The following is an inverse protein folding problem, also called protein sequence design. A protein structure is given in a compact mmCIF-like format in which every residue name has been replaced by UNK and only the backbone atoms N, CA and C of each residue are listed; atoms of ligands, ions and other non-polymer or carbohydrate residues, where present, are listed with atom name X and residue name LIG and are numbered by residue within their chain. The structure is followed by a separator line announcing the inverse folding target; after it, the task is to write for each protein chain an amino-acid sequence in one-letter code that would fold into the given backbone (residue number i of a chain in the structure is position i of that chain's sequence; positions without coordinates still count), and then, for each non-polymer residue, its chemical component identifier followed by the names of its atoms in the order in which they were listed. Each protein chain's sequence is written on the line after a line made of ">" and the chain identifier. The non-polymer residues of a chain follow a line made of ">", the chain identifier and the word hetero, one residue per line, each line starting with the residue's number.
data_IF_540028529845
#
_entry.id   IF_540028529845
#
_cell.length_a   1.000
_cell.length_b   1.000
_cell.length_c   1.000
_cell.angle_alpha   90.00
_cell.angle_beta   90.00
_cell.angle_gamma   90.00
#
_symmetry.space_group_name_H-M   'P 1'
#
loop_
_entity.id
_entity.type
_entity.pdbx_description
1 polymer ?
#
# COMPACT_ATOMS: atom_id res chain seq x y z
N UNK A 1 10.33 -5.01 18.39
CA UNK A 1 9.89 -4.26 17.27
C UNK A 1 8.16 -4.79 17.45
N UNK A 2 7.41 -3.23 17.68
CA UNK A 2 6.26 -3.46 17.29
C UNK A 2 5.83 -4.47 16.43
N UNK A 3 4.16 -4.73 16.33
CA UNK A 3 3.58 -5.56 15.07
C UNK A 3 3.39 -5.28 13.62
N UNK A 4 3.63 -3.50 13.49
CA UNK A 4 3.85 -2.47 12.66
C UNK A 4 5.34 -2.17 11.81
N UNK A 5 6.63 -3.29 12.29
CA UNK A 5 7.68 -2.58 11.96
C UNK A 5 8.11 -3.62 10.57
N UNK A 6 8.52 -3.23 9.56
CA UNK A 6 9.01 -3.86 8.86
C UNK A 6 10.73 -4.34 8.94
N UNK A 7 11.06 -6.11 9.23
CA UNK A 7 12.69 -6.04 8.73
C UNK A 7 12.89 -6.22 7.08
N UNK A 8 14.25 -5.55 7.08
CA UNK A 8 15.40 -5.97 5.62
C UNK A 8 16.12 -6.56 5.88
N UNK A 9 16.31 -7.55 5.20
CA UNK A 9 17.57 -8.85 5.41
C UNK A 9 18.22 -8.76 3.91
N UNK A 10 19.41 -8.65 4.43
CA UNK A 10 20.16 -9.36 3.11
C UNK A 10 20.32 -10.83 2.88
N UNK A 11 19.99 -10.88 2.03
CA UNK A 11 19.41 -12.50 1.32
C UNK A 11 20.75 -13.73 1.46
N UNK A 12 21.84 -12.78 1.21
CA UNK A 12 23.09 -13.19 0.74
C UNK A 12 24.07 -14.03 2.47
N UNK A 13 23.51 -13.64 3.11
CA UNK A 13 23.67 -13.44 4.72
C UNK A 13 22.88 -13.69 5.05
N UNK A 14 21.43 -13.92 5.07
CA UNK A 14 20.57 -13.62 6.43
C UNK A 14 20.87 -12.92 7.04
N UNK A 15 21.30 -11.63 7.30
CA UNK A 15 21.63 -10.67 8.30
C UNK A 15 20.83 -9.68 7.81
N UNK A 16 20.02 -9.34 9.44
CA UNK A 16 18.95 -7.84 8.99
C UNK A 16 19.68 -6.88 9.22
N UNK A 17 19.78 -6.04 8.28
CA UNK A 17 20.53 -5.29 7.50
C UNK A 17 19.48 -3.29 8.28
N UNK A 18 18.20 -3.54 8.11
CA UNK A 18 17.23 -2.43 8.71
C UNK A 18 15.98 -2.63 9.20
N UNK A 19 16.08 -1.67 10.09
CA UNK A 19 14.32 -2.13 10.67
C UNK A 19 13.64 -0.81 10.40
N UNK A 20 12.41 -0.84 9.66
CA UNK A 20 11.56 0.16 9.11
C UNK A 20 10.82 -0.09 10.28
N UNK A 21 11.10 1.81 10.84
CA UNK A 21 9.37 1.55 11.38
C UNK A 21 8.27 1.95 11.13
N UNK A 22 7.22 1.39 11.36
CA UNK A 22 5.88 1.83 11.07
C UNK A 22 5.70 2.71 12.07
N UNK A 23 4.08 3.16 11.87
CA UNK A 23 3.22 3.68 12.84
C UNK A 23 3.37 2.87 14.24
N UNK A 24 3.96 1.71 14.63
CA UNK A 24 4.08 0.90 15.20
C UNK A 24 2.81 0.10 16.48
N UNK A 25 1.79 0.68 16.06
CA UNK A 25 0.48 0.54 17.00
C UNK A 25 -0.65 -0.42 15.98
N UNK A 26 -0.57 -0.98 15.30
CA UNK A 26 -1.19 -2.06 14.29
C UNK A 26 0.12 -3.63 13.80
N UNK A 27 -0.90 -4.42 13.09
CA UNK A 27 -0.38 -5.19 12.53
C UNK A 27 -0.05 -5.08 10.44
N UNK A 28 0.72 -5.35 10.39
CA UNK A 28 0.59 -5.30 9.13
C UNK A 28 0.01 -5.93 8.36
N UNK A 29 -1.01 -6.30 7.47
CA UNK A 29 -1.97 -7.02 7.13
C UNK A 29 -1.05 -7.11 5.70
N UNK A 30 -1.08 -6.35 4.36
CA UNK A 30 -0.11 -6.50 3.51
C UNK A 30 1.55 -6.08 3.33
N UNK A 31 2.31 -6.43 2.77
CA UNK A 31 3.17 -6.42 2.06
C UNK A 31 3.57 -5.86 0.12
N UNK A 32 3.57 -4.77 -0.20
CA UNK A 32 4.09 -4.96 -1.44
C UNK A 32 5.29 -4.49 -1.93
N UNK A 33 6.27 -4.22 -2.94
CA UNK A 33 7.24 -4.31 -3.42
C UNK A 33 6.89 -3.85 -4.96
N UNK A 34 7.15 -2.57 -5.08
CA UNK A 34 6.92 -1.96 -6.83
C UNK A 34 7.95 -2.99 -8.00
N UNK A 35 7.56 -3.05 -8.75
CA UNK A 35 7.91 -3.49 -9.71
C UNK A 35 8.53 -2.01 -11.05
N UNK A 36 10.05 -2.41 -11.64
CA UNK A 36 10.63 -0.95 -12.18
C UNK A 36 11.58 -0.61 -11.60
N UNK A 37 12.31 0.73 -12.44
CA UNK A 37 13.24 1.72 -12.07
C UNK A 37 12.80 2.02 -10.68
N UNK A 38 11.45 2.47 -10.63
CA UNK A 38 11.52 3.01 -9.09
C UNK A 38 11.05 2.02 -7.72
N UNK A 39 12.09 2.06 -6.73
CA UNK A 39 11.75 1.04 -5.61
C UNK A 39 11.21 1.83 -4.71
N UNK A 40 9.81 1.30 -4.60
CA UNK A 40 8.45 1.43 -3.66
C UNK A 40 8.31 0.21 -2.89
N UNK A 41 8.06 0.45 -1.09
CA UNK A 41 7.48 -0.20 -0.57
C UNK A 41 5.95 0.07 -0.22
N UNK A 42 4.76 -0.47 -0.04
CA UNK A 42 3.70 -0.33 0.34
C UNK A 42 3.25 -1.44 1.65
N UNK A 43 3.02 -0.85 2.65
CA UNK A 43 2.54 -1.21 3.62
C UNK A 43 1.31 -1.15 4.11
N UNK A 44 0.39 -1.83 4.05
CA UNK A 44 -1.08 -2.15 4.20
C UNK A 44 -1.22 -2.12 5.73
N UNK A 45 -1.65 -1.64 6.92
CA UNK A 45 -2.01 -1.80 7.94
C UNK A 45 -3.89 -1.51 8.16
N UNK A 46 -3.96 -1.66 8.95
CA UNK A 46 -5.56 -1.75 8.95
C UNK A 46 -6.16 0.12 9.20
N UNK A 47 -5.36 0.97 9.86
CA UNK A 47 -5.85 2.36 9.64
C UNK A 47 -4.90 2.95 8.79
N UNK A 48 -3.67 2.56 8.12
CA UNK A 48 -2.81 3.28 7.26
C UNK A 48 -2.25 2.78 6.33
N UNK A 49 -2.16 3.29 5.33
CA UNK A 49 -1.85 2.47 3.79
C UNK A 49 0.07 3.69 4.23
N UNK A 50 0.91 2.88 4.40
CA UNK A 50 2.29 3.64 4.05
C UNK A 50 3.27 3.14 3.00
N UNK A 51 3.50 4.09 2.47
CA UNK A 51 4.36 3.74 1.57
C UNK A 51 5.92 4.78 1.79
N UNK A 52 6.92 3.60 1.58
CA UNK A 52 8.33 4.02 1.66
C UNK A 52 9.12 3.42 0.29
N UNK A 53 10.38 5.36 0.61
CA UNK A 53 11.20 4.38 -0.63
C UNK A 53 11.84 3.48 -0.25
N UNK A 54 12.59 2.67 -1.56
CA UNK A 54 13.26 0.99 -0.67
C UNK A 54 14.74 1.76 -1.33
N UNK A 55 15.23 2.97 -1.46
CA UNK A 55 16.50 3.42 -1.22
C UNK A 55 17.15 3.51 0.19
N UNK A 56 18.36 3.18 1.03
CA UNK A 56 18.44 3.13 2.24
C UNK A 56 18.81 4.67 2.24
N UNK A 57 17.88 5.56 3.17
CA UNK A 57 17.51 5.30 4.47
C UNK A 57 15.70 5.09 4.09
N UNK A 58 15.35 3.63 4.63
CA UNK A 58 13.68 3.64 3.86
C UNK A 58 13.12 4.96 4.37
N UNK A 59 12.80 5.43 3.53
CA UNK A 59 12.04 6.77 4.37
C UNK A 59 10.43 6.79 3.90
N UNK A 60 9.53 6.65 4.73
CA UNK A 60 7.87 7.04 4.87
C UNK A 60 7.83 8.48 3.98
N UNK A 61 7.24 8.15 2.89
CA UNK A 61 7.34 9.21 1.61
C UNK A 61 5.90 9.35 1.65
N UNK A 62 5.08 8.72 2.34
CA UNK A 62 3.54 9.27 2.38
C UNK A 62 2.92 8.18 3.14
N UNK A 63 1.35 8.67 3.43
CA UNK A 63 0.60 7.91 4.49
C UNK A 63 -0.71 7.78 4.13
N UNK A 64 -1.18 7.53 3.73
CA UNK A 64 -2.93 7.56 3.76
C UNK A 64 -4.04 6.58 4.81
N UNK A 65 -5.05 7.56 5.42
CA UNK A 65 -6.40 6.54 6.05
C UNK A 65 -7.40 5.77 5.38
N UNK A 66 -7.97 4.91 5.54
CA UNK A 66 -8.90 4.88 4.77
C UNK A 66 -10.05 5.64 4.52
N UNK A 67 -10.56 6.56 5.35
CA UNK A 67 -11.01 7.18 5.46
C UNK A 67 -11.32 8.30 4.13
N UNK A 68 -9.95 8.91 4.18
CA UNK A 68 -9.52 9.77 3.16
C UNK A 68 -10.08 9.54 1.81
N UNK A 69 -10.04 8.15 1.36
CA UNK A 69 -10.53 7.70 0.05
C UNK A 69 -12.36 7.09 0.17
N UNK A 70 -12.93 7.09 0.82
CA UNK A 70 -13.93 6.39 1.22
C UNK A 70 -15.30 7.63 1.50
N UNK A 71 -14.61 8.97 1.10
CA UNK A 71 -15.49 9.97 1.80
C UNK A 71 -16.40 10.29 2.93
N UNK A 72 -17.07 10.96 2.86
CA UNK A 72 -18.10 11.25 4.67
C UNK A 72 -18.53 10.21 4.70
N UNK A 73 -19.31 9.70 4.08
CA UNK A 73 -20.61 9.22 3.91
C UNK A 73 -20.26 7.48 5.11
N UNK A 74 -18.94 7.07 4.93
CA UNK A 74 -18.39 5.61 5.94
C UNK A 74 -17.18 6.15 6.73
N UNK A 75 -17.21 7.06 7.30
CA UNK A 75 -16.37 7.33 8.45
C UNK A 75 -17.13 6.62 9.37
N UNK A 76 -18.24 6.19 9.41
CA UNK A 76 -19.08 5.56 10.80
C UNK A 76 -18.94 4.20 10.59
N UNK A 77 -18.29 3.31 10.03
CA UNK A 77 -17.92 2.13 9.71
C UNK A 77 -16.90 1.63 9.82
N UNK A 78 -15.84 1.98 10.22
CA UNK A 78 -14.58 1.31 11.14
C UNK A 78 -13.56 0.62 9.37
N UNK A 79 -13.86 1.54 9.14
CA UNK A 79 -13.08 1.04 7.37
C UNK A 79 -11.58 1.03 7.35
N UNK A 80 -10.93 -0.30 7.12
CA UNK A 80 -9.40 -0.73 7.38
C UNK A 80 -8.75 -1.12 5.77
N UNK A 81 -7.89 -0.80 5.80
CA UNK A 81 -7.01 -1.21 4.27
C UNK A 81 -6.42 -2.80 4.60
N UNK A 82 -6.96 -3.95 3.88
CA UNK A 82 -6.57 -5.30 3.73
C UNK A 82 -5.68 -5.58 2.97
N UNK A 83 -5.37 -5.17 1.37
CA UNK A 83 -4.39 -5.17 1.26
C UNK A 83 -3.88 -4.33 -0.15
N UNK A 84 -2.25 -3.90 -0.70
CA UNK A 84 -1.84 -3.50 -1.29
C UNK A 84 -1.14 -4.14 -2.71
N UNK A 85 -1.19 -3.52 -3.74
CA UNK A 85 -0.20 -4.32 -4.89
C UNK A 85 -0.08 -3.42 -6.06
N UNK A 86 1.40 -3.49 -6.61
CA UNK A 86 2.22 -2.41 -7.25
C UNK A 86 1.71 -3.17 -8.57
N UNK A 87 1.31 -2.61 -9.85
CA UNK A 87 1.64 -2.71 -11.29
C UNK A 87 2.77 -3.30 -11.91
N UNK A 88 3.03 -4.53 -12.62
CA UNK A 88 4.00 -4.77 -13.01
C UNK A 88 4.79 -3.81 -13.67
N UNK A 89 3.58 -3.28 -14.35
CA UNK A 89 4.51 -2.04 -15.45
C UNK A 89 5.35 -0.97 -14.60
N UNK A 90 4.47 -0.91 -13.09
CA UNK A 90 5.73 -0.28 -11.98
C UNK A 90 5.07 1.53 -12.21
N UNK A 91 3.66 1.76 -12.59
CA UNK A 91 3.30 2.83 -12.97
C UNK A 91 1.80 3.31 -12.04
N UNK A 92 1.36 2.03 -11.09
CA UNK A 92 -0.04 2.23 -10.50
C UNK A 92 -0.03 1.38 -8.78
N UNK A 93 0.02 2.09 -7.79
CA UNK A 93 -0.20 1.36 -6.79
C UNK A 93 -2.02 1.07 -6.54
N UNK A 94 -2.32 -0.20 -6.62
CA UNK A 94 -3.63 -0.24 -6.17
C UNK A 94 -3.69 -0.16 -4.41
N UNK A 95 -4.95 -0.30 -4.32
CA UNK A 95 -5.21 -0.42 -2.70
C UNK A 95 -6.62 -1.06 -2.00
N UNK A 96 -7.50 -2.02 -1.10
CA UNK A 96 -8.02 -2.48 -1.25
C UNK A 96 -8.30 -1.73 0.43
N UNK A 97 -9.62 -1.23 0.88
CA UNK A 97 -10.15 -1.61 2.13
C UNK A 97 -11.62 -2.37 2.39
N UNK A 98 -12.09 -2.64 3.66
CA UNK A 98 -13.21 -3.56 3.56
C UNK A 98 -14.25 -2.92 2.78
N UNK A 99 -13.85 -1.72 2.04
CA UNK A 99 -15.31 -1.31 1.41
C UNK A 99 -15.49 -0.34 0.13
N UNK A 100 -13.72 0.41 -0.19
CA UNK A 100 -13.56 0.38 -1.27
C UNK A 100 -12.62 -0.46 -2.07
N UNK A 101 -11.91 0.32 -2.87
CA UNK A 101 -10.64 -0.11 -3.77
C UNK A 101 -10.04 1.32 -4.74
N UNK A 102 -9.00 1.78 -4.09
CA UNK A 102 -8.39 2.77 -4.87
C UNK A 102 -7.00 2.11 -5.77
N UNK A 103 -6.85 3.24 -6.92
CA UNK A 103 -5.82 3.31 -7.13
C UNK A 103 -5.12 4.27 -7.02
N UNK A 104 -3.52 4.31 -7.68
CA UNK A 104 -3.11 5.67 -7.35
C UNK A 104 -1.56 5.50 -7.77
N UNK A 105 -1.58 7.07 -8.90
CA UNK A 105 -0.81 6.76 -10.36
C UNK A 105 0.58 7.73 -9.40
N UNK A 106 1.50 6.60 -9.86
CA UNK A 106 2.67 7.39 -9.79
C UNK A 106 3.79 7.54 -10.56
N UNK A 107 3.25 7.13 -11.94
CA UNK A 107 3.88 6.88 -13.52
C UNK A 107 4.99 8.12 -13.53
N UNK A 108 4.95 9.01 -12.88
CA UNK A 108 5.48 10.30 -12.76
C UNK A 108 6.69 10.41 -11.74
N UNK A 109 7.23 9.54 -10.67
CA UNK A 109 7.73 9.62 -9.80
C UNK A 109 6.41 9.11 -8.59
N UNK A 110 6.45 9.11 -7.22
CA UNK A 110 6.26 9.19 -5.78
C UNK A 110 5.83 10.77 -5.77
N UNK A 111 4.09 10.91 -6.11
CA UNK A 111 3.98 12.09 -5.78
C UNK A 111 2.70 12.50 -5.20
N UNK A 112 2.43 12.20 -3.97
CA UNK A 112 1.29 11.94 -3.57
C UNK A 112 -0.01 13.02 -3.66
N UNK A 113 0.65 13.99 -3.84
CA UNK A 113 -0.36 15.61 -4.42
C UNK A 113 -0.92 15.27 -5.54
N UNK A 114 -0.83 14.70 -6.74
CA UNK A 114 -1.10 14.74 -7.77
C UNK A 114 -1.59 12.83 -8.36
N UNK A 115 -1.29 12.17 -7.25
CA UNK A 115 -1.61 11.17 -7.64
C UNK A 115 -3.00 9.93 -7.45
N UNK A 116 -3.46 10.63 -6.90
CA UNK A 116 -5.09 9.35 -6.54
C UNK A 116 -6.02 9.71 -7.70
N UNK A 117 -5.95 8.80 -8.10
CA UNK A 117 -7.55 8.25 -9.46
C UNK A 117 -8.49 7.14 -8.62
N UNK A 118 -9.50 7.77 -7.98
CA UNK A 118 -10.30 7.49 -7.67
C UNK A 118 -10.94 6.28 -8.22
N UNK A 119 -10.57 5.17 -8.42
CA UNK A 119 -11.85 4.08 -9.09
C UNK A 119 -12.71 3.59 -8.14
N UNK A 120 -13.39 3.95 -8.12
CA UNK A 120 -14.97 3.58 -6.79
C UNK A 120 -15.26 2.80 -7.52
N UNK A 121 -15.03 1.19 -6.97
CA UNK A 121 -16.40 0.17 -6.73
C UNK A 121 -16.46 -0.21 -5.62
N UNK A 122 -18.24 -0.33 -5.94
CA UNK A 122 -18.81 0.37 -4.30
C UNK A 122 -18.95 -0.76 -3.70
N UNK A 123 -18.35 -2.20 -3.90
CA UNK A 123 -18.13 -3.53 -3.29
C UNK A 123 -16.96 -3.84 -3.00
N UNK A 124 -16.39 -4.07 -2.42
CA UNK A 124 -14.86 -4.47 -1.96
C UNK A 124 -15.04 -5.76 -0.63
N UNK A 125 -16.30 -6.16 -0.34
CA UNK A 125 -16.71 -6.75 0.26
C UNK A 125 -16.11 -8.01 0.12
N UNK A 126 -15.28 -9.01 0.97
CA UNK A 126 -14.97 -10.04 1.00
C UNK A 126 -13.69 -9.74 0.07
N UNK A 127 -13.03 -8.91 -0.61
CA UNK A 127 -11.61 -8.85 -1.19
C UNK A 127 -10.67 -9.39 -0.36
N UNK A 128 -10.22 -10.54 0.20
CA UNK A 128 -9.01 -10.83 0.54
C UNK A 128 -7.94 -10.35 -0.23
N UNK A 129 -7.47 -10.49 -1.03
CA UNK A 129 -6.35 -10.15 -2.39
C UNK A 129 -6.62 -9.88 -3.27
N UNK A 130 -5.94 -9.09 -4.26
CA UNK A 130 -5.91 -8.53 -5.85
C UNK A 130 -4.66 -8.78 -6.29
N UNK A 131 -4.75 -9.07 -7.45
CA UNK A 131 -3.67 -8.74 -8.04
C UNK A 131 -3.60 -7.48 -9.45
N UNK A 132 -2.34 -6.98 -9.57
CA UNK A 132 -2.80 -5.97 -10.73
C UNK A 132 -2.04 -7.47 -11.88
N UNK A 133 -2.72 -7.31 -12.79
CA UNK A 133 -2.23 -7.75 -14.51
C UNK A 133 -1.75 -6.97 -15.02
N UNK A 134 -2.43 -5.74 -14.72
CA UNK A 134 -1.76 -4.50 -15.71
C UNK A 134 -2.30 -3.10 -15.38
N UNK A 135 -1.57 -1.86 -15.36
CA UNK A 135 -1.86 -0.34 -15.15
C UNK A 135 -3.71 -0.40 -15.39
N UNK A 136 -4.10 -1.30 -15.55
CA UNK A 136 -5.68 -0.37 -15.66
C UNK A 136 -6.53 -1.96 -15.74
N UNK A 137 -6.05 -3.41 -15.32
CA UNK A 137 -6.70 -4.32 -14.95
C UNK A 137 -6.17 -4.98 -13.57
N UNK A 138 -7.50 -5.09 -12.98
CA UNK A 138 -7.22 -5.87 -11.30
C UNK A 138 -7.63 -6.94 -11.65
N UNK A 139 -7.54 -8.30 -11.11
CA UNK A 139 -8.25 -9.40 -10.55
C UNK A 139 -8.38 -9.76 -9.31
N UNK A 140 -9.78 -9.32 -8.60
CA UNK A 140 -9.75 -10.05 -7.05
C UNK A 140 -10.72 -11.07 -6.73
N UNK A 141 -10.10 -11.81 -5.56
CA UNK A 141 -10.44 -13.14 -5.30
C UNK A 141 -10.81 -13.29 -3.77
#
# INVERSE_FOLDING_TARGET
>A
LSTGDIKVWDTSSWAEIEAIRGDGNEGIESLAVSHGPQHWLASAQPSSLQVFSCESPFDLAWSMQPAEVEGLALKGRGSRWVCASFSPEGLMLAAASSGHVCAIDYSKGWNPGACVRQGLSRSAKGIMAFRCLDDARYHFF
#
